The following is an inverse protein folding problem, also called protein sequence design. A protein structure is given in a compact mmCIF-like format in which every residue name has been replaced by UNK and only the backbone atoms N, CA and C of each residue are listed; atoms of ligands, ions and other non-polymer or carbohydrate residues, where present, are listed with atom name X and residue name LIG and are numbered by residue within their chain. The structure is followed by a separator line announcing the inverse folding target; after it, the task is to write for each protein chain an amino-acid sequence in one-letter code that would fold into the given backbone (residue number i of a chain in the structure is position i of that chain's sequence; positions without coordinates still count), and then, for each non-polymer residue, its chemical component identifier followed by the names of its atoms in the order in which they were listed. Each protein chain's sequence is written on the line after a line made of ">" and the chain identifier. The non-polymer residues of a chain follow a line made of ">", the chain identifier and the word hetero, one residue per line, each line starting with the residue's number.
data_IF_772238423772
#
_entry.id   IF_772238423772
#
_cell.length_a   1.000
_cell.length_b   1.000
_cell.length_c   1.000
_cell.angle_alpha   90.00
_cell.angle_beta   90.00
_cell.angle_gamma   90.00
#
_symmetry.space_group_name_H-M   'P 1'
#
loop_
_entity.id
_entity.type
_entity.pdbx_description
1 polymer ?
#
# COMPACT_ATOMS: atom_id res chain seq x y z
N UNK A 1 -16.72 -14.28 -15.59
CA UNK A 1 -15.96 -13.39 -15.04
C UNK A 1 -14.85 -13.23 -14.57
N UNK A 2 -13.44 -13.10 -15.38
CA UNK A 2 -12.20 -13.21 -14.86
C UNK A 2 -12.10 -11.75 -14.27
N UNK A 3 -11.38 -12.51 -13.25
CA UNK A 3 -10.51 -11.42 -12.18
C UNK A 3 -10.09 -10.44 -13.16
N UNK A 4 -9.58 -9.14 -12.73
CA UNK A 4 -8.88 -8.06 -13.30
C UNK A 4 -7.92 -8.48 -12.72
N UNK A 5 -6.24 -8.32 -13.69
CA UNK A 5 -5.07 -8.83 -13.11
C UNK A 5 -4.07 -7.92 -11.79
N UNK A 6 -4.47 -6.62 -11.97
CA UNK A 6 -4.09 -5.47 -10.81
C UNK A 6 -4.95 -6.17 -9.51
N UNK A 7 -6.33 -6.26 -9.70
CA UNK A 7 -7.33 -6.63 -8.55
C UNK A 7 -6.96 -7.96 -7.76
N UNK A 8 -6.70 -9.26 -8.76
CA UNK A 8 -5.84 -10.57 -8.11
C UNK A 8 -4.69 -10.13 -7.57
N UNK A 9 -3.57 -9.00 -7.91
CA UNK A 9 -2.14 -8.54 -7.44
C UNK A 9 -2.58 -8.51 -6.12
N UNK A 10 -3.31 -7.58 -5.29
CA UNK A 10 -3.79 -7.06 -3.84
C UNK A 10 -4.33 -8.83 -3.00
N UNK A 11 -4.90 -9.45 -3.59
CA UNK A 11 -5.55 -10.61 -3.19
C UNK A 11 -3.66 -11.33 -2.80
N UNK A 12 -3.22 -11.29 -4.12
CA UNK A 12 -2.59 -12.41 -3.65
C UNK A 12 -1.42 -11.86 -3.08
N UNK A 13 -0.61 -10.48 -2.91
CA UNK A 13 0.21 -9.86 -2.13
C UNK A 13 -0.45 -10.57 -0.02
N UNK A 14 -1.72 -10.13 0.09
CA UNK A 14 -2.04 -10.54 1.29
C UNK A 14 -1.96 -12.27 1.50
N UNK A 15 -2.06 -13.04 0.66
CA UNK A 15 -2.65 -14.82 0.61
C UNK A 15 -0.67 -15.08 0.57
N UNK A 16 0.33 -14.16 -0.45
CA UNK A 16 1.45 -14.89 -0.44
C UNK A 16 2.27 -14.59 0.92
N UNK A 17 1.92 -13.77 1.45
CA UNK A 17 2.36 -12.94 2.66
C UNK A 17 2.14 -13.62 3.77
N UNK A 18 0.87 -14.21 4.06
CA UNK A 18 0.17 -15.06 5.33
C UNK A 18 0.90 -16.14 5.14
N UNK A 19 1.14 -16.77 3.78
CA UNK A 19 1.65 -18.72 4.10
C UNK A 19 3.33 -18.27 3.89
N UNK A 20 4.00 -16.79 3.41
CA UNK A 20 5.60 -16.79 3.59
C UNK A 20 5.56 -16.56 5.52
N UNK A 21 5.09 -15.96 5.69
CA UNK A 21 5.47 -15.17 7.18
C UNK A 21 5.09 -16.34 8.25
N UNK A 22 4.58 -17.36 8.22
CA UNK A 22 4.42 -18.99 8.94
C UNK A 22 5.69 -19.83 8.52
N UNK A 23 6.42 -19.15 7.64
CA UNK A 23 7.62 -19.96 7.83
C UNK A 23 8.64 -19.48 8.71
N UNK A 24 9.38 -20.74 9.27
CA UNK A 24 10.64 -19.90 9.97
C UNK A 24 12.15 -19.50 9.30
N UNK A 25 12.06 -18.78 9.50
CA UNK A 25 13.81 -18.59 8.60
C UNK A 25 15.05 -18.46 9.04
N UNK A 26 15.96 -19.44 9.02
CA UNK A 26 17.09 -19.80 9.37
C UNK A 26 17.80 -18.01 9.57
N UNK A 27 17.80 -17.04 8.74
CA UNK A 27 18.42 -15.54 9.22
C UNK A 27 16.68 -14.75 9.00
N UNK A 28 16.59 -14.26 10.18
CA UNK A 28 15.70 -13.27 10.54
C UNK A 28 15.99 -12.31 9.70
N UNK A 29 16.92 -11.28 9.87
CA UNK A 29 17.32 -10.51 8.94
C UNK A 29 17.00 -10.59 7.30
N UNK A 30 16.59 -11.50 7.04
CA UNK A 30 16.87 -11.64 5.80
C UNK A 30 15.17 -11.74 5.16
N UNK A 31 14.33 -11.50 5.95
CA UNK A 31 12.58 -11.78 5.70
C UNK A 31 12.32 -10.61 4.23
N UNK A 32 12.70 -9.88 4.29
CA UNK A 32 12.32 -8.86 3.02
C UNK A 32 12.96 -9.61 1.67
N UNK A 33 14.41 -9.94 1.85
CA UNK A 33 15.38 -10.53 1.05
C UNK A 33 14.39 -11.30 0.04
N UNK A 34 14.22 -12.90 0.91
CA UNK A 34 13.73 -13.76 0.52
C UNK A 34 12.46 -13.92 0.28
N UNK A 35 11.54 -12.54 0.06
CA UNK A 35 10.04 -12.57 -0.26
C UNK A 35 10.43 -11.14 -1.50
N UNK A 36 11.45 -10.66 -1.84
CA UNK A 36 11.62 -9.44 -2.55
C UNK A 36 11.19 -9.90 -4.47
N UNK A 37 11.30 -11.19 -4.54
CA UNK A 37 10.78 -11.74 -5.89
C UNK A 37 9.39 -11.46 -5.83
N UNK A 38 8.89 -11.65 -4.89
CA UNK A 38 7.02 -11.39 -5.03
C UNK A 38 7.19 -10.18 -4.84
N UNK A 39 7.44 -9.77 -3.95
CA UNK A 39 7.38 -8.05 -3.95
C UNK A 39 7.69 -7.39 -4.89
N UNK A 40 8.51 -7.73 -6.07
CA UNK A 40 8.90 -6.60 -7.35
C UNK A 40 7.66 -7.38 -8.48
N UNK A 41 7.49 -8.46 -8.30
CA UNK A 41 6.67 -8.89 -9.46
C UNK A 41 4.99 -8.21 -8.89
N UNK A 42 4.63 -8.09 -7.76
CA UNK A 42 3.46 -7.47 -7.17
C UNK A 42 3.46 -5.62 -7.73
N UNK A 43 4.42 -5.43 -7.01
CA UNK A 43 5.38 -3.65 -7.43
C UNK A 43 4.61 -3.36 -8.67
N UNK A 44 5.07 -4.01 -9.77
CA UNK A 44 5.13 -4.02 -11.03
C UNK A 44 4.02 -4.00 -11.56
N UNK A 45 2.81 -4.93 -11.04
CA UNK A 45 1.69 -5.67 -11.32
C UNK A 45 0.59 -3.99 -11.03
N UNK A 46 0.68 -3.64 -9.69
CA UNK A 46 0.05 -2.42 -8.69
C UNK A 46 0.32 -1.21 -9.24
N UNK A 47 1.63 -1.00 -9.76
CA UNK A 47 1.95 0.42 -10.18
C UNK A 47 1.98 0.76 -9.01
N UNK A 48 2.90 0.09 -7.91
CA UNK A 48 3.47 0.68 -6.59
C UNK A 48 4.32 0.76 -6.02
N UNK A 49 5.45 1.17 -5.47
CA UNK A 49 6.33 1.41 -4.51
C UNK A 49 5.95 0.35 -3.37
N UNK A 50 7.44 0.06 -3.08
CA UNK A 50 7.39 -1.33 -1.37
C UNK A 50 8.23 -0.20 -0.59
N UNK A 51 8.07 0.12 0.61
CA UNK A 51 8.29 0.33 1.64
C UNK A 51 8.39 -0.50 2.75
N UNK A 52 9.44 -1.08 3.39
CA UNK A 52 9.96 -2.19 4.51
C UNK A 52 8.99 -3.58 4.08
N UNK A 53 9.09 -3.95 2.93
CA UNK A 53 8.18 -4.90 2.48
C UNK A 53 6.45 -4.28 2.37
N UNK A 54 5.93 -3.65 2.81
CA UNK A 54 4.53 -3.37 2.68
C UNK A 54 4.26 -1.90 1.27
N UNK A 55 3.23 -2.41 0.76
CA UNK A 55 2.57 -1.41 -0.70
C UNK A 55 2.52 0.03 -0.31
N UNK A 56 2.88 0.90 -1.02
CA UNK A 56 2.81 1.94 -0.51
C UNK A 56 1.46 2.64 -1.18
N UNK A 57 1.00 2.19 -1.93
CA UNK A 57 -0.63 2.38 -2.74
C UNK A 57 -1.78 2.25 -2.41
N UNK A 58 -1.18 1.37 -0.79
CA UNK A 58 -2.48 0.70 0.18
C UNK A 58 -1.81 0.73 1.55
N UNK A 59 -0.50 1.56 1.51
CA UNK A 59 0.24 1.93 2.80
C UNK A 59 -0.89 1.57 3.84
N UNK A 60 -2.16 2.20 4.06
CA UNK A 60 -2.93 2.56 4.95
C UNK A 60 -3.68 1.29 5.49
N UNK A 61 -3.83 -0.09 4.48
CA UNK A 61 -4.09 -0.90 4.96
C UNK A 61 -2.96 -2.18 5.04
N UNK A 62 -1.89 -1.90 4.29
CA UNK A 62 -0.60 -2.77 4.68
C UNK A 62 -0.48 -2.80 5.76
N UNK A 63 -0.20 -1.61 6.66
CA UNK A 63 0.07 -1.85 8.09
C UNK A 63 -0.98 -2.29 9.33
N UNK A 64 -2.31 -2.19 8.15
CA UNK A 64 -3.29 -3.15 10.05
C UNK A 64 -3.37 -4.86 9.99
N UNK A 65 -2.14 -5.23 9.66
CA UNK A 65 -1.95 -6.95 9.93
C UNK A 65 -1.81 -6.99 10.95
N UNK A 66 -2.59 -8.32 11.65
CA UNK A 66 -2.47 -8.60 12.81
C UNK A 66 -1.54 -10.50 13.23
N UNK A 67 -1.49 -10.71 14.41
CA UNK A 67 -0.80 -11.95 14.26
C UNK A 67 -0.93 -12.97 15.97
N UNK A 68 -1.27 -13.70 16.02
CA UNK A 68 -0.93 -14.50 17.92
C UNK A 68 0.32 -15.02 18.01
N UNK A 69 1.05 -14.65 18.85
CA UNK A 69 2.01 -15.07 19.54
C UNK A 69 3.66 -14.50 18.43
N UNK A 70 2.96 -13.37 17.42
CA UNK A 70 4.18 -12.46 16.89
C UNK A 70 5.48 -12.65 17.83
N UNK A 71 6.61 -13.14 17.53
CA UNK A 71 8.18 -12.39 18.20
C UNK A 71 8.26 -11.42 17.39
N UNK A 72 9.33 -10.77 17.50
CA UNK A 72 10.23 -9.09 17.28
C UNK A 72 11.21 -9.93 16.80
N UNK A 73 11.67 -9.00 15.57
CA UNK A 73 12.53 -9.20 14.69
C UNK A 73 13.16 -7.83 14.66
N UNK A 74 14.44 -7.44 15.43
CA UNK A 74 14.92 -6.06 15.22
C UNK A 74 15.40 -5.63 14.31
N UNK A 75 15.88 -6.14 13.40
CA UNK A 75 16.23 -5.51 12.03
C UNK A 75 15.86 -5.17 11.08
N UNK A 76 14.42 -5.11 11.21
CA UNK A 76 12.88 -4.25 10.94
C UNK A 76 12.27 -3.24 11.49
N UNK A 77 11.89 -2.17 10.93
CA UNK A 77 10.38 -1.22 11.33
C UNK A 77 9.70 -2.32 12.69
N UNK A 78 9.51 -1.93 13.37
CA UNK A 78 7.77 -2.39 14.10
C UNK A 78 6.67 -2.43 13.49
N UNK A 79 6.45 -1.39 12.29
CA UNK A 79 5.12 -1.02 11.28
C UNK A 79 4.93 -2.01 10.47
N UNK A 80 6.67 -2.89 9.57
CA UNK A 80 6.72 -3.87 8.72
C UNK A 80 6.27 -5.32 9.43
N UNK A 81 5.36 -6.00 8.56
CA UNK A 81 5.68 -7.66 8.83
C UNK A 81 6.94 -7.83 9.24
N UNK A 82 7.87 -7.74 8.50
CA UNK A 82 9.63 -8.54 8.00
C UNK A 82 9.56 -8.05 9.65
N UNK A 83 9.26 -7.07 10.18
CA UNK A 83 9.71 -6.79 12.09
C UNK A 83 9.36 -8.07 12.95
N UNK A 84 8.44 -8.67 12.33
CA UNK A 84 7.54 -9.99 13.04
C UNK A 84 7.87 -11.59 13.01
N UNK A 85 8.29 -12.28 13.30
CA UNK A 85 8.24 -14.13 13.32
C UNK A 85 6.89 -14.23 13.76
N UNK A 86 5.98 -15.11 13.12
CA UNK A 86 5.09 -15.95 13.16
C UNK A 86 3.74 -15.16 11.72
N UNK A 87 2.70 -16.31 12.11
CA UNK A 87 1.90 -15.96 11.17
C UNK A 87 1.11 -14.70 11.49
N UNK A 88 1.84 -13.58 10.12
CA UNK A 88 0.52 -12.67 10.24
C UNK A 88 -0.45 -13.06 9.44
N UNK A 89 -1.52 -11.85 9.50
CA UNK A 89 -2.73 -11.85 8.94
C UNK A 89 -3.34 -10.59 8.81
N UNK A 90 -4.07 -10.08 7.33
CA UNK A 90 -5.23 -8.84 7.62
C UNK A 90 -6.66 -9.15 8.03
N UNK A 91 -7.15 -7.98 8.64
CA UNK A 91 -8.41 -8.31 9.00
C UNK A 91 -9.31 -8.33 7.92
N UNK A 92 -10.13 -9.37 7.80
CA UNK A 92 -10.89 -10.08 6.70
C UNK A 92 -11.63 -8.92 6.75
N UNK A 93 -11.68 -8.53 5.76
CA UNK A 93 -12.37 -7.52 5.40
C UNK A 93 -13.78 -7.99 4.65
N UNK A 94 -14.76 -8.85 5.18
CA UNK A 94 -16.01 -9.56 5.21
C UNK A 94 -15.67 -10.28 3.67
N UNK A 95 -14.33 -10.83 3.48
CA UNK A 95 -14.83 -11.96 1.94
C UNK A 95 -16.28 -12.82 2.22
N UNK A 96 -17.15 -12.07 2.43
CA UNK A 96 -18.53 -12.44 1.89
C UNK A 96 -18.81 -13.43 0.45
N UNK A 97 -18.63 -14.36 0.57
CA UNK A 97 -18.60 -15.09 -0.52
C UNK A 97 -20.14 -14.58 -1.48
N UNK A 98 -21.12 -13.92 -1.16
CA UNK A 98 -22.11 -12.80 -1.51
C UNK A 98 -21.63 -11.71 -2.59
N UNK A 99 -20.43 -10.97 -1.88
CA UNK A 99 -19.98 -9.72 -2.36
C UNK A 99 -19.07 -10.28 -3.68
N UNK A 100 -19.68 -10.42 -4.80
CA UNK A 100 -19.02 -10.71 -6.03
C UNK A 100 -18.21 -9.80 -6.56
N UNK A 101 -17.71 -8.21 -5.42
CA UNK A 101 -17.34 -7.43 -5.77
C UNK A 101 -16.02 -7.53 -5.27
N UNK A 102 -14.77 -7.39 -6.42
CA UNK A 102 -13.40 -7.72 -6.22
C UNK A 102 -12.59 -6.84 -5.72
N UNK A 103 -11.56 -7.12 -4.57
CA UNK A 103 -10.69 -7.17 -3.72
C UNK A 103 -10.39 -5.65 -3.76
N UNK A 104 -10.07 -5.37 -5.26
CA UNK A 104 -9.22 -4.04 -5.46
C UNK A 104 -10.48 -2.84 -5.33
N UNK A 105 -11.85 -2.67 -5.40
CA UNK A 105 -12.85 -1.69 -5.30
C UNK A 105 -13.13 -1.66 -4.12
N UNK A 106 -12.91 -2.24 -3.02
CA UNK A 106 -12.80 -2.85 -1.67
C UNK A 106 -11.74 -1.51 -1.06
N UNK A 107 -10.47 -2.06 -1.73
CA UNK A 107 -9.31 -1.84 -1.26
C UNK A 107 -9.44 0.33 -1.53
N UNK A 108 -9.88 0.16 -2.74
CA UNK A 108 -10.26 1.77 -3.50
C UNK A 108 -11.31 2.51 -2.44
N UNK A 109 -12.31 2.10 -2.19
CA UNK A 109 -13.18 2.42 -1.52
C UNK A 109 -12.83 3.20 -0.06
N UNK A 110 -11.78 1.70 0.81
CA UNK A 110 -11.59 2.06 1.72
C UNK A 110 -10.67 3.65 2.21
N UNK A 111 -9.39 3.09 1.05
CA UNK A 111 -8.47 4.62 0.90
C UNK A 111 -9.27 5.60 0.54
N UNK A 112 -10.64 6.35 -0.14
CA UNK A 112 -11.05 7.10 -0.29
C UNK A 112 -12.03 7.86 1.03
N UNK A 113 -11.85 6.49 2.19
CA UNK A 113 -13.74 7.15 3.29
C UNK A 113 -12.58 6.99 4.09
N UNK A 114 -11.68 6.10 4.52
CA UNK A 114 -10.87 5.86 5.90
C UNK A 114 -9.57 6.08 5.84
N UNK A 115 -8.81 6.98 5.03
CA UNK A 115 -7.21 6.95 5.50
C UNK A 115 -6.97 8.98 6.06
N UNK A 116 -7.04 8.93 7.74
CA UNK A 116 -7.04 9.92 8.07
C UNK A 116 -5.29 10.59 8.19
N UNK A 117 -4.35 9.43 8.14
CA UNK A 117 -2.84 10.21 8.19
C UNK A 117 -2.52 10.43 6.77
N UNK A 118 -1.70 11.20 6.76
CA UNK A 118 -0.57 11.95 5.12
C UNK A 118 0.56 11.26 5.76
N UNK A 119 0.74 10.21 5.02
CA UNK A 119 1.90 9.15 4.76
C UNK A 119 3.25 10.05 4.20
N UNK A 120 4.40 10.44 5.01
CA UNK A 120 5.57 10.43 3.76
C UNK A 120 7.20 10.05 4.30
N UNK A 121 8.04 9.66 3.30
CA UNK A 121 9.00 9.01 3.79
C UNK A 121 10.29 10.01 3.08
N UNK A 122 11.35 10.22 3.81
CA UNK A 122 12.48 10.88 3.53
C UNK A 122 12.78 10.09 2.17
N UNK A 123 13.37 10.47 0.90
CA UNK A 123 14.57 10.27 0.36
C UNK A 123 15.89 10.51 0.72
N UNK A 124 16.55 9.61 -0.42
CA UNK A 124 18.09 9.35 0.18
C UNK A 124 18.45 11.48 -0.11
N UNK A 125 17.96 12.19 -0.64
CA UNK A 125 18.19 13.49 -0.97
C UNK A 125 17.80 14.34 0.04
N UNK A 126 17.47 13.72 1.32
CA UNK A 126 16.72 14.13 2.41
C UNK A 126 15.49 15.05 2.20
N UNK A 127 14.54 15.04 0.84
CA UNK A 127 13.32 15.50 0.61
C UNK A 127 12.52 14.64 0.95
N UNK A 128 11.49 15.51 1.74
CA UNK A 128 9.86 14.55 2.28
C UNK A 128 9.65 14.13 1.15
N UNK A 129 8.85 13.12 0.64
CA UNK A 129 8.01 12.60 -0.32
C UNK A 129 7.15 12.30 0.42
N UNK A 130 5.64 12.31 -0.06
CA UNK A 130 4.29 12.00 0.26
C UNK A 130 4.35 10.31 -0.42
N UNK A 131 4.07 9.06 0.31
CA UNK A 131 3.79 8.08 0.26
C UNK A 131 2.38 7.97 -0.67
N UNK A 132 2.98 7.21 -2.01
CA UNK A 132 1.76 7.13 -3.57
C UNK A 132 1.30 8.57 -3.75
N UNK A 133 2.26 9.54 -3.57
CA UNK A 133 1.71 10.56 -4.76
C UNK A 133 3.02 10.58 -5.86
N UNK A 134 3.88 9.97 -5.82
CA UNK A 134 4.50 9.24 -6.89
C UNK A 134 4.37 8.18 -8.39
N UNK A 135 3.46 7.78 -8.14
CA UNK A 135 2.70 7.94 -9.86
C UNK A 135 1.99 8.81 -9.92
N UNK A 136 2.70 9.49 -10.87
CA UNK A 136 1.98 10.43 -11.54
C UNK A 136 0.62 10.44 -11.86
N UNK A 137 -0.19 11.12 -11.31
CA UNK A 137 -1.78 11.73 -12.18
C UNK A 137 -2.09 10.70 -12.96
N UNK A 138 -1.65 10.27 -14.17
CA UNK A 138 -1.85 9.20 -15.31
C UNK A 138 -1.79 7.72 -14.62
N UNK A 139 -1.33 7.24 -13.19
CA UNK A 139 -2.23 6.06 -13.08
C UNK A 139 -3.20 6.12 -12.12
N UNK A 140 -3.70 7.12 -11.60
CA UNK A 140 -4.64 7.67 -10.95
C UNK A 140 -6.24 7.42 -11.68
N UNK A 141 -6.08 7.63 -12.96
CA UNK A 141 -6.92 7.65 -14.10
C UNK A 141 -6.91 6.36 -14.65
N UNK A 142 -6.44 5.52 -14.40
CA UNK A 142 -6.79 4.25 -14.78
C UNK A 142 -7.84 3.38 -13.94
N UNK A 143 -8.91 3.18 -14.10
CA UNK A 143 -10.08 2.51 -13.45
C UNK A 143 -9.49 1.69 -12.79
N UNK A 144 -8.47 0.90 -12.89
CA UNK A 144 -8.32 -0.23 -12.22
C UNK A 144 -6.91 -0.11 -11.30
N UNK A 145 -6.47 0.95 -11.37
CA UNK A 145 -5.11 0.98 -10.09
C UNK A 145 -5.74 1.25 -8.61
N UNK A 146 -5.26 0.78 -7.91
CA UNK A 146 -5.58 0.18 -6.94
C UNK A 146 -4.40 1.21 -5.66
N UNK A 147 -5.00 2.37 -5.56
CA UNK A 147 -4.48 3.39 -4.34
C UNK A 147 -4.92 4.60 -4.09
N UNK A 148 -4.61 5.48 -3.58
CA UNK A 148 -5.27 6.49 -3.22
C UNK A 148 -6.38 7.78 -3.96
N UNK A 149 -7.29 7.68 -4.59
CA UNK A 149 -8.08 8.55 -5.49
C UNK A 149 -8.28 9.93 -5.33
N UNK A 150 -8.53 9.93 -3.64
CA UNK A 150 -9.42 10.62 -3.59
C UNK A 150 -9.00 11.89 -2.20
N UNK A 151 -8.13 11.77 -1.59
CA UNK A 151 -7.95 11.84 -0.72
C UNK A 151 -7.92 13.34 -0.27
N UNK A 152 -8.84 13.58 0.37
CA UNK A 152 -9.56 15.07 0.64
C UNK A 152 -8.62 14.94 2.35
N UNK A 153 -7.37 15.69 2.36
CA UNK A 153 -6.76 15.92 3.51
C UNK A 153 -6.67 17.13 3.58
N UNK A 154 -6.94 18.51 4.88
CA UNK A 154 -6.56 19.48 5.02
C UNK A 154 -5.63 20.03 4.79
N UNK A 155 -4.31 19.18 4.98
CA UNK A 155 -2.88 19.02 4.59
C UNK A 155 -2.58 19.32 2.93
N UNK A 156 -3.49 18.13 2.37
CA UNK A 156 -3.12 18.33 0.75
C UNK A 156 -3.41 18.94 0.14
N UNK A 157 -4.70 19.86 0.59
CA UNK A 157 -4.94 21.04 0.03
C UNK A 157 -4.37 22.60 0.15
N UNK A 158 -3.80 22.23 1.10
CA UNK A 158 -2.70 23.44 1.75
C UNK A 158 -1.52 24.11 0.89
N UNK A 159 -1.03 22.97 -0.15
CA UNK A 159 -0.13 23.52 -1.43
C UNK A 159 -0.98 23.56 -2.65
N UNK A 160 -0.39 24.85 -2.78
CA UNK A 160 -1.07 25.76 -4.19
C UNK A 160 -0.83 24.82 -5.13
N UNK A 161 -1.99 24.86 -6.04
CA UNK A 161 -2.03 24.51 -7.48
C UNK A 161 -2.76 25.70 -7.94
N UNK A 162 -1.33 26.34 -8.38
CA UNK A 162 -1.68 27.45 -9.19
C UNK A 162 -3.34 27.41 -10.36
N UNK A 163 -4.32 27.38 -10.12
CA UNK A 163 -5.58 27.55 -11.46
C UNK A 163 -4.72 27.91 -12.74
N UNK A 164 -4.78 27.21 -13.73
CA UNK A 164 -4.48 27.28 -15.52
C UNK A 164 -5.20 28.28 -15.99
N UNK A 165 -6.28 28.69 -15.53
CA UNK A 165 -7.38 29.88 -16.20
C UNK A 165 -7.42 30.86 -15.50
N UNK A 166 -6.43 31.53 -14.65
CA UNK A 166 -6.22 32.90 -13.61
C UNK A 166 -5.83 33.93 -14.81
N UNK A 167 -6.19 34.47 -15.45
CA UNK A 167 -5.88 35.57 -16.65
C UNK A 167 -5.76 36.84 -15.60
N UNK A 168 -4.01 37.58 -15.48
CA UNK A 168 -3.53 38.44 -14.63
C UNK A 168 -5.05 39.89 -15.10
N UNK A 169 -5.46 40.29 -14.53
CA UNK A 169 -6.11 41.58 -14.52
C UNK A 169 -5.04 42.53 -14.66
N UNK A 170 -4.98 43.16 -15.64
CA UNK A 170 -4.35 44.61 -16.26
C UNK A 170 -4.35 45.67 -15.20
N UNK A 171 -3.87 45.93 -14.95
CA UNK A 171 -3.62 47.61 -14.41
C UNK A 171 -4.80 48.36 -14.89
#
# INVERSE_FOLDING_TARGET
>A
MALDPEETAIVAYHLLLFYYSQRELSVGGDAINAFAGMLRFLSDRLHTSILEGLLTSTFDISILYYGSGLKRRSEFPSYSWAGWSGAVDWPQWNFDPKFQSTESIFATEWLDTRTWIVWSAMTPDEALQLLDIGLKSAAATNENYVGYRNRCHPLLTRGNVPNPGATPAAM
#
